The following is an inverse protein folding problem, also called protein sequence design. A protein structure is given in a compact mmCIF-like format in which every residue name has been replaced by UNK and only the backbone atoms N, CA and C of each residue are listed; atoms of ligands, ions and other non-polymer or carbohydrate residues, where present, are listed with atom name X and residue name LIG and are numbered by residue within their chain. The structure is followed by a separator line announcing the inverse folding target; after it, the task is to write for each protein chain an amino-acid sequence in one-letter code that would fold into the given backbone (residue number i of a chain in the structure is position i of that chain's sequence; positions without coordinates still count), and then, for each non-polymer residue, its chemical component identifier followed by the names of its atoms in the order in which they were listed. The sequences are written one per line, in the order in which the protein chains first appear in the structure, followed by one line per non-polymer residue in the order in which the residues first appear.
data_IF_555909137075
#
_entry.id   IF_555909137075
#
_cell.length_a   1.000
_cell.length_b   1.000
_cell.length_c   1.000
_cell.angle_alpha   90.00
_cell.angle_beta   90.00
_cell.angle_gamma   90.00
#
_symmetry.space_group_name_H-M   'P 1'
#
loop_
_entity.id
_entity.type
_entity.pdbx_description
1 polymer ?
#
# COMPACT_ATOMS: atom_id res chain seq x y z
N UNK A 1 -8.60 -23.84 15.83
CA UNK A 1 -8.98 -22.67 15.33
C UNK A 1 -8.38 -21.64 15.30
N UNK A 2 -8.05 -21.66 14.30
CA UNK A 2 -7.46 -19.77 14.10
C UNK A 2 -8.53 -18.64 14.29
N UNK A 3 -8.52 -17.33 14.67
CA UNK A 3 -8.74 -16.27 14.90
C UNK A 3 -8.69 -16.04 13.04
N UNK A 4 -9.63 -15.09 12.51
CA UNK A 4 -9.99 -14.58 10.94
C UNK A 4 -8.73 -13.75 11.07
N UNK A 5 -7.87 -13.51 10.40
CA UNK A 5 -6.83 -12.13 10.23
C UNK A 5 -7.52 -10.42 9.85
N UNK A 6 -8.38 -10.55 9.44
CA UNK A 6 -8.93 -9.03 9.59
C UNK A 6 -9.61 -8.89 10.91
N UNK A 7 -10.09 -9.68 11.70
CA UNK A 7 -10.38 -9.67 12.40
C UNK A 7 -9.66 -9.77 14.04
N UNK A 8 -8.38 -9.87 13.65
CA UNK A 8 -7.24 -9.49 14.82
C UNK A 8 -6.35 -8.43 13.94
N UNK A 9 -6.52 -8.12 12.23
CA UNK A 9 -6.43 -6.45 12.07
C UNK A 9 -7.28 -5.06 12.84
N UNK A 10 -8.37 -5.45 12.81
CA UNK A 10 -9.69 -4.81 13.83
C UNK A 10 -9.15 -4.38 15.25
N UNK A 11 -8.84 -6.06 15.65
CA UNK A 11 -9.03 -6.16 17.40
C UNK A 11 -7.39 -4.87 16.99
N UNK A 12 -6.59 -5.30 16.59
CA UNK A 12 -5.00 -4.38 16.97
C UNK A 12 -5.19 -3.14 16.71
N UNK A 13 -6.03 -2.17 15.68
CA UNK A 13 -6.30 -1.19 15.05
C UNK A 13 -7.43 -0.63 16.47
N UNK A 14 -8.09 -1.21 16.97
CA UNK A 14 -9.06 -0.70 18.26
C UNK A 14 -8.59 -0.86 19.48
N UNK A 15 -7.51 -1.38 19.72
CA UNK A 15 -6.75 -1.25 20.78
C UNK A 15 -5.50 -0.40 20.58
N UNK A 16 -4.92 0.16 19.59
CA UNK A 16 -4.20 1.28 19.17
C UNK A 16 -4.64 2.10 19.75
N UNK A 17 -6.34 2.64 19.30
CA UNK A 17 -6.72 3.38 19.21
C UNK A 17 -7.47 4.50 20.84
N UNK A 18 -7.65 3.12 21.51
CA UNK A 18 -7.67 3.24 22.84
C UNK A 18 -6.98 3.49 23.45
N UNK A 19 -5.02 2.60 23.48
CA UNK A 19 -4.32 3.07 24.38
C UNK A 19 -3.63 4.40 23.81
N UNK A 20 -4.15 4.82 22.68
CA UNK A 20 -3.50 6.13 22.10
C UNK A 20 -4.10 7.13 23.24
N UNK A 21 -5.49 6.95 22.97
CA UNK A 21 -6.87 7.90 23.84
C UNK A 21 -6.39 7.48 25.09
N UNK A 22 -6.12 6.89 25.74
CA UNK A 22 -5.85 6.53 27.19
C UNK A 22 -4.60 7.39 27.43
N UNK A 23 -3.60 7.54 26.42
CA UNK A 23 -2.45 8.36 26.59
C UNK A 23 -2.28 9.52 26.51
N UNK A 24 -3.30 9.87 25.51
CA UNK A 24 -3.62 11.00 25.18
C UNK A 24 -4.15 12.22 26.41
N UNK A 25 -5.00 11.53 27.17
CA UNK A 25 -6.11 12.07 28.32
C UNK A 25 -5.64 11.93 29.43
N UNK A 26 -3.93 10.87 30.10
CA UNK A 26 -3.40 10.79 31.08
C UNK A 26 -2.17 11.61 30.98
N UNK A 27 -1.97 12.02 29.96
CA UNK A 27 -0.63 12.89 29.68
C UNK A 27 -1.35 14.63 29.71
N UNK A 28 -2.65 14.30 29.15
CA UNK A 28 -3.60 16.02 29.56
C UNK A 28 -3.90 16.47 29.66
N UNK A 29 -4.12 15.43 30.77
CA UNK A 29 -4.24 15.93 32.55
C UNK A 29 -3.37 16.06 33.32
N UNK A 30 -2.45 15.55 33.52
CA UNK A 30 -0.93 16.09 34.31
C UNK A 30 -0.63 17.54 33.53
N UNK A 31 -1.04 17.10 32.32
CA UNK A 31 -0.55 18.78 31.48
C UNK A 31 -1.93 19.89 31.59
N UNK A 32 -2.56 19.80 31.79
CA UNK A 32 -3.65 20.81 32.39
C UNK A 32 -3.79 21.14 33.96
N UNK A 33 -3.01 19.95 34.69
CA UNK A 33 -2.46 20.77 36.39
C UNK A 33 -1.37 21.29 36.22
N UNK A 34 -0.64 21.23 35.04
CA UNK A 34 0.88 22.09 35.17
C UNK A 34 0.34 23.40 34.79
N UNK A 35 -0.38 23.17 33.69
CA UNK A 35 -0.68 24.57 33.09
C UNK A 35 -1.62 25.75 33.87
N UNK A 36 -2.08 25.23 34.70
CA UNK A 36 -2.58 25.83 36.25
C UNK A 36 -1.98 26.24 37.48
N UNK A 37 -0.71 26.03 37.46
CA UNK A 37 -0.02 25.74 38.29
C UNK A 37 1.20 26.94 37.57
N UNK A 38 1.34 27.34 36.77
CA UNK A 38 2.05 28.00 35.92
C UNK A 38 1.64 29.38 34.87
N UNK A 39 0.31 29.32 35.10
CA UNK A 39 -0.84 29.97 34.56
C UNK A 39 -0.23 29.90 32.76
N UNK A 40 0.55 29.31 32.24
CA UNK A 40 0.70 28.98 30.42
C UNK A 40 0.21 27.72 30.32
N UNK A 41 -0.27 27.85 28.56
CA UNK A 41 -1.39 27.05 28.14
C UNK A 41 0.04 25.67 27.40
N UNK A 42 1.11 25.86 27.17
CA UNK A 42 1.97 25.15 26.38
C UNK A 42 2.20 24.00 26.91
N UNK A 43 1.97 23.74 28.89
CA UNK A 43 2.47 22.51 28.98
C UNK A 43 1.27 21.52 29.04
N UNK A 44 -0.20 22.02 28.58
CA UNK A 44 -1.31 21.08 27.90
C UNK A 44 -0.95 20.49 26.65
N UNK A 45 -0.72 21.20 25.65
CA UNK A 45 -0.13 21.44 24.65
C UNK A 45 1.04 20.36 24.54
N UNK A 46 2.44 20.45 25.40
CA UNK A 46 3.22 19.49 25.23
C UNK A 46 2.58 18.04 26.58
N UNK A 47 1.78 17.99 26.92
CA UNK A 47 1.41 16.39 27.31
C UNK A 47 0.20 15.62 26.35
N UNK A 48 0.00 16.93 26.02
CA UNK A 48 -1.42 16.05 24.64
C UNK A 48 -0.11 15.85 23.50
N UNK A 49 0.64 16.29 23.20
CA UNK A 49 1.67 15.74 22.29
C UNK A 49 2.39 14.58 22.50
N UNK A 50 2.48 14.95 23.57
CA UNK A 50 4.08 13.60 23.97
C UNK A 50 3.14 12.27 24.55
N UNK A 51 1.77 12.17 24.91
CA UNK A 51 0.73 10.83 25.01
C UNK A 51 0.59 10.64 23.73
N UNK A 52 0.22 11.41 22.28
CA UNK A 52 0.12 11.23 21.09
C UNK A 52 1.47 10.61 20.93
N UNK A 53 2.62 11.10 20.99
CA UNK A 53 3.96 10.58 20.46
C UNK A 53 3.98 9.20 21.21
N UNK A 54 3.74 8.85 21.93
CA UNK A 54 4.04 7.51 22.95
C UNK A 54 3.25 6.61 22.41
N UNK A 55 1.96 6.82 22.49
CA UNK A 55 0.69 6.24 21.72
C UNK A 55 0.68 5.77 20.49
N UNK A 56 1.63 6.57 19.48
CA UNK A 56 2.34 6.37 17.97
C UNK A 56 3.15 5.15 17.72
N UNK A 57 4.27 5.74 18.82
CA UNK A 57 5.30 4.89 18.61
C UNK A 57 5.10 3.17 19.24
N UNK A 58 4.07 3.28 20.00
CA UNK A 58 3.79 1.69 20.62
C UNK A 58 2.83 0.96 19.58
N UNK A 59 1.54 1.64 19.18
CA UNK A 59 1.40 1.55 18.03
C UNK A 59 1.45 0.67 16.47
N UNK A 60 3.15 1.74 15.71
CA UNK A 60 3.79 1.38 15.11
C UNK A 60 4.16 0.25 15.06
N UNK A 61 4.60 0.01 16.64
CA UNK A 61 5.00 -1.39 16.60
C UNK A 61 4.64 -2.87 16.32
N UNK A 62 3.15 -2.51 17.08
CA UNK A 62 2.26 -3.73 16.95
C UNK A 62 1.81 -4.11 15.80
N UNK A 63 1.66 -2.93 14.98
CA UNK A 63 1.25 -2.68 13.54
C UNK A 63 2.06 -3.71 12.60
N UNK A 64 3.52 -3.25 12.77
CA UNK A 64 4.20 -3.43 12.29
C UNK A 64 4.51 -5.00 12.41
N UNK A 65 4.60 -5.85 13.67
CA UNK A 65 3.95 -7.28 13.71
C UNK A 65 3.24 -8.13 12.83
N UNK A 66 1.92 -7.12 12.88
CA UNK A 66 1.16 -7.78 11.72
C UNK A 66 1.09 -7.17 10.29
N UNK A 67 1.33 -6.18 10.14
CA UNK A 67 1.88 -6.03 8.46
C UNK A 67 3.12 -7.00 8.11
N UNK A 68 4.39 -7.11 9.12
CA UNK A 68 5.17 -8.29 8.53
C UNK A 68 4.24 -9.47 8.42
N UNK A 69 3.40 -10.20 9.07
CA UNK A 69 2.96 -11.19 8.76
C UNK A 69 2.17 -11.20 6.98
N UNK A 70 1.55 -9.85 6.65
CA UNK A 70 1.27 -9.83 5.42
C UNK A 70 1.83 -9.33 4.40
N UNK A 71 2.95 -8.47 4.85
CA UNK A 71 3.46 -7.67 3.94
C UNK A 71 5.19 -7.70 4.19
N UNK A 72 6.03 -7.99 3.43
CA UNK A 72 7.75 -7.79 3.97
C UNK A 72 7.72 -6.81 4.29
N UNK A 73 8.99 -6.22 5.35
CA UNK A 73 9.15 -4.99 5.53
C UNK A 73 10.00 -4.04 4.48
N UNK A 74 9.81 -4.48 2.98
CA UNK A 74 10.69 -3.38 1.95
C UNK A 74 9.41 -2.82 1.63
N UNK A 75 8.31 -2.90 1.43
CA UNK A 75 6.87 -2.70 1.29
C UNK A 75 6.18 -1.54 2.11
N UNK A 76 6.22 -1.32 3.32
CA UNK A 76 6.00 -0.80 4.68
C UNK A 76 6.93 0.69 4.35
N UNK A 77 7.91 0.60 3.59
CA UNK A 77 8.66 1.96 3.12
C UNK A 77 8.16 2.76 2.66
N UNK A 78 7.69 1.98 1.34
CA UNK A 78 6.84 2.17 -0.28
C UNK A 78 5.70 2.77 -0.01
N UNK A 79 4.96 1.98 0.97
CA UNK A 79 3.21 2.55 1.02
C UNK A 79 3.19 3.81 1.99
N UNK A 80 4.51 4.59 2.52
CA UNK A 80 4.76 5.70 3.01
C UNK A 80 5.79 6.35 2.12
N UNK A 81 6.35 6.20 0.85
CA UNK A 81 6.78 6.96 -0.08
C UNK A 81 5.76 7.93 -0.26
N UNK A 82 6.43 9.77 0.03
CA UNK A 82 6.10 10.80 -0.81
C UNK A 82 6.37 10.74 -1.98
N UNK A 83 5.15 10.86 -3.14
CA UNK A 83 5.64 10.86 -4.37
C UNK A 83 6.71 12.21 -4.84
N UNK A 84 5.68 13.36 -4.17
CA UNK A 84 6.54 14.81 -4.34
C UNK A 84 7.65 15.26 -4.01
N UNK A 85 8.47 13.95 -3.10
CA UNK A 85 9.99 14.44 -3.03
C UNK A 85 10.45 13.94 -3.87
N UNK A 86 10.61 13.23 -4.89
CA UNK A 86 11.17 13.14 -6.59
C UNK A 86 11.77 13.95 -7.03
N UNK A 87 13.32 13.64 -7.66
CA UNK A 87 14.20 14.83 -8.48
C UNK A 87 13.53 14.51 -9.98
N UNK A 88 12.49 14.78 -10.53
CA UNK A 88 12.30 14.41 -11.72
C UNK A 88 13.36 15.17 -12.94
N UNK A 89 13.75 15.97 -12.52
CA UNK A 89 15.32 16.44 -13.41
C UNK A 89 16.24 15.06 -13.68
N UNK A 90 16.43 14.70 -12.39
CA UNK A 90 17.47 13.38 -13.01
C UNK A 90 16.68 12.19 -13.34
N UNK A 91 16.76 11.48 -14.41
CA UNK A 91 16.28 10.67 -14.91
C UNK A 91 16.49 9.27 -14.31
N UNK A 92 17.99 8.90 -13.79
CA UNK A 92 18.29 7.68 -13.07
C UNK A 92 17.42 7.02 -11.35
N UNK A 93 17.46 9.10 -11.27
CA UNK A 93 16.55 8.73 -9.56
C UNK A 93 14.90 8.32 -9.86
N UNK A 94 14.12 9.16 -10.87
CA UNK A 94 13.11 8.77 -11.17
C UNK A 94 12.77 7.20 -11.85
N UNK A 95 13.96 6.94 -12.71
CA UNK A 95 13.80 4.88 -13.14
C UNK A 95 13.94 4.31 -11.86
N UNK A 96 14.93 4.84 -10.78
CA UNK A 96 14.84 3.88 -9.94
C UNK A 96 13.54 4.02 -8.92
N UNK A 97 12.78 5.06 -8.37
CA UNK A 97 11.63 4.94 -7.97
C UNK A 97 10.74 4.19 -8.57
N UNK A 98 10.64 4.75 -9.70
CA UNK A 98 9.37 3.96 -10.44
C UNK A 98 10.04 2.13 -10.61
N UNK A 99 10.44 1.92 -10.56
CA UNK A 99 11.30 0.44 -10.56
C UNK A 99 10.88 -0.40 -8.96
N UNK A 100 11.20 0.56 -8.08
CA UNK A 100 10.76 0.25 -6.61
C UNK A 100 9.42 -0.08 -6.49
N UNK A 101 8.22 0.59 -7.08
CA UNK A 101 7.21 0.84 -7.37
C UNK A 101 6.55 -0.28 -7.97
N UNK A 102 7.46 -0.92 -8.95
CA UNK A 102 6.75 -2.05 -10.01
C UNK A 102 7.26 -3.09 -9.20
N UNK A 103 8.11 -3.35 -8.55
CA UNK A 103 8.81 -4.62 -7.89
C UNK A 103 7.90 -5.19 -6.73
N UNK A 104 7.25 -4.23 -6.60
CA UNK A 104 5.91 -4.87 -5.43
C UNK A 104 4.71 -5.04 -6.26
N UNK A 105 4.60 -4.79 -7.46
CA UNK A 105 3.06 -5.53 -7.88
C UNK A 105 3.55 -7.21 -8.43
N UNK A 106 5.19 -7.13 -8.49
CA UNK A 106 5.54 -8.68 -9.18
C UNK A 106 5.29 -9.31 -7.71
N UNK A 107 5.52 -9.22 -6.82
CA UNK A 107 5.44 -9.48 -5.53
C UNK A 107 4.26 -9.54 -4.91
N UNK A 108 2.97 -8.74 -5.09
CA UNK A 108 1.88 -9.22 -5.26
C UNK A 108 1.33 -10.13 -5.89
N UNK A 109 1.80 -9.94 -7.17
CA UNK A 109 1.57 -11.43 -8.53
C UNK A 109 2.06 -12.67 -8.13
N UNK A 110 2.74 -12.33 -7.29
CA UNK A 110 3.51 -14.09 -6.68
C UNK A 110 2.80 -14.32 -5.84
N UNK A 111 2.44 -13.50 -4.71
CA UNK A 111 1.45 -13.42 -3.81
C UNK A 111 0.05 -14.06 -3.92
N UNK A 112 -1.02 -13.63 -5.19
CA UNK A 112 -1.32 -14.03 -5.69
C UNK A 112 -1.35 -15.12 -6.31
N UNK A 113 -0.74 -15.98 -7.42
CA UNK A 113 -0.78 -16.84 -7.98
C UNK A 113 -0.15 -17.74 -6.68
N UNK A 114 0.12 -17.68 -5.55
CA UNK A 114 0.34 -18.84 -4.37
C UNK A 114 -0.92 -18.88 -3.44
N UNK A 115 -1.58 -18.31 -3.04
CA UNK A 115 -3.21 -18.14 -2.64
C UNK A 115 -3.95 -18.39 -3.69
N UNK A 116 -4.05 -18.17 -4.95
CA UNK A 116 -5.08 -18.47 -6.21
C UNK A 116 -4.28 -19.23 -7.18
N UNK A 117 -4.09 -20.46 -7.01
CA UNK A 117 -3.38 -21.25 -8.61
C UNK A 117 -4.73 -20.91 -9.58
N UNK A 118 -3.78 -21.04 -10.81
CA UNK A 118 -4.69 -21.62 -11.88
C UNK A 118 -5.80 -22.91 -11.85
N UNK A 119 -6.66 -23.28 -12.35
CA UNK A 119 -7.50 -24.26 -12.86
C UNK A 119 -6.60 -25.54 -13.48
N UNK A 120 -5.62 -25.02 -14.07
CA UNK A 120 -4.52 -25.95 -15.07
C UNK A 120 -3.43 -27.03 -13.77
N UNK A 121 -3.81 -26.58 -12.66
CA UNK A 121 -3.10 -27.25 -11.31
C UNK A 121 -4.14 -28.70 -11.01
N UNK A 122 -4.87 -29.04 -11.35
CA UNK A 122 -5.60 -29.88 -10.79
C UNK A 122 -6.32 -31.38 -11.47
N UNK A 123 -4.71 -31.34 -12.42
CA UNK A 123 -4.64 -33.21 -13.14
C UNK A 123 -4.30 -34.51 -11.34
N UNK A 124 -5.71 -34.93 -11.29
CA UNK A 124 -5.94 -36.23 -10.24
C UNK A 124 -6.32 -36.02 -9.06
N UNK A 125 -7.56 -36.33 -9.31
CA UNK A 125 -7.76 -37.29 -8.08
C UNK A 125 -9.42 -37.50 -8.10
N UNK A 126 -10.38 -38.26 -8.20
CA UNK A 126 -11.80 -38.17 -8.62
C UNK A 126 -12.58 -37.59 -7.49
N UNK A 127 -13.79 -36.79 -8.31
CA UNK A 127 -14.59 -35.37 -7.37
C UNK A 127 -16.25 -36.06 -7.05
N UNK A 128 -16.84 -37.46 -7.58
CA UNK A 128 -17.70 -37.57 -7.18
C UNK A 128 -18.43 -38.33 -6.47
N UNK A 129 -17.34 -39.12 -5.47
CA UNK A 129 -18.24 -39.85 -4.73
C UNK A 129 -17.86 -39.65 -3.09
N UNK A 130 -16.44 -38.98 -2.98
CA UNK A 130 -16.08 -38.10 -1.87
C UNK A 130 -17.33 -36.91 -1.71
N UNK A 131 -17.59 -36.57 -2.65
CA UNK A 131 -18.34 -35.10 -2.43
C UNK A 131 -19.44 -35.36 -2.12
N UNK A 132 -20.60 -36.44 -1.88
CA UNK A 132 -21.24 -36.82 -1.72
C UNK A 132 -21.96 -37.41 -0.48
N UNK A 133 -20.48 -37.85 0.40
CA UNK A 133 -20.02 -38.35 1.80
C UNK A 133 -20.30 -36.98 2.61
N UNK A 134 -19.71 -35.73 2.30
CA UNK A 134 -19.77 -34.81 2.61
C UNK A 134 -20.92 -33.58 2.51
N UNK A 135 -21.48 -33.94 1.50
CA UNK A 135 -22.97 -33.44 1.37
C UNK A 135 -24.32 -33.80 2.63
N UNK A 136 -23.93 -35.02 3.36
CA UNK A 136 -24.71 -35.08 4.05
C UNK A 136 -24.35 -34.77 6.02
N UNK A 137 -23.34 -33.71 6.01
CA UNK A 137 -22.92 -33.16 7.60
C UNK A 137 -22.89 -31.62 7.74
N UNK A 138 -22.90 -30.85 5.70
CA UNK A 138 -22.86 -29.86 5.75
C UNK A 138 -24.09 -28.84 5.48
N UNK A 139 -24.41 -28.66 6.80
CA UNK A 139 -25.71 -27.83 6.56
C UNK A 139 -25.45 -26.99 7.66
N UNK A 140 -23.84 -26.48 8.15
CA UNK A 140 -23.73 -25.33 8.92
C UNK A 140 -22.39 -25.17 9.07
N UNK A 141 -21.55 -25.24 8.00
CA UNK A 141 -20.26 -25.30 7.64
C UNK A 141 -20.08 -24.68 6.07
N UNK A 142 -20.19 -23.49 6.00
CA UNK A 142 -20.84 -22.82 4.53
C UNK A 142 -20.13 -21.32 4.36
N UNK A 143 -19.33 -21.13 5.54
CA UNK A 143 -19.14 -19.73 5.16
C UNK A 143 -17.64 -19.71 5.88
N UNK A 144 -16.57 -19.94 5.92
CA UNK A 144 -15.02 -19.83 6.65
C UNK A 144 -14.36 -19.64 5.45
N UNK A 145 -14.05 -21.00 4.50
CA UNK A 145 -13.32 -21.02 3.34
C UNK A 145 -12.81 -20.17 2.10
N UNK A 146 -14.22 -19.91 1.56
CA UNK A 146 -14.50 -19.04 0.80
C UNK A 146 -14.22 -17.37 1.50
N UNK A 147 -14.47 -17.01 2.29
CA UNK A 147 -14.39 -15.98 2.61
C UNK A 147 -12.90 -15.48 3.20
N UNK A 148 -12.40 -16.43 3.77
CA UNK A 148 -10.82 -15.62 3.86
C UNK A 148 -9.73 -15.83 2.70
N UNK A 149 -10.07 -16.13 1.43
CA UNK A 149 -9.68 -16.41 0.27
C UNK A 149 -10.40 -14.80 -0.49
N UNK A 150 -11.61 -14.57 0.08
CA UNK A 150 -12.48 -13.26 -0.64
C UNK A 150 -11.23 -11.89 -0.30
N UNK A 151 -11.18 -12.35 1.41
CA UNK A 151 -9.89 -11.62 2.13
C UNK A 151 -9.36 -10.71 1.69
N UNK A 152 -8.42 -11.62 1.66
CA UNK A 152 -6.81 -11.63 1.00
C UNK A 152 -6.78 -11.03 -0.23
N UNK A 153 -7.88 -11.56 -1.18
CA UNK A 153 -8.04 -11.01 -2.48
C UNK A 153 -8.10 -9.42 -2.42
N UNK A 154 -9.32 -9.14 -1.37
CA UNK A 154 -9.82 -7.61 -1.57
C UNK A 154 -8.16 -7.31 -1.01
N UNK A 155 -7.51 -7.66 -0.43
CA UNK A 155 -6.83 -6.77 0.26
C UNK A 155 -5.38 -6.24 -0.98
N UNK A 156 -5.30 -7.67 -1.74
CA UNK A 156 -4.18 -7.46 -2.74
C UNK A 156 -4.35 -7.02 -3.65
N UNK A 157 -6.02 -6.57 -4.11
CA UNK A 157 -6.21 -6.23 -4.67
C UNK A 157 -6.15 -4.54 -4.68
N UNK A 158 -6.86 -4.44 -3.31
CA UNK A 158 -6.84 -2.96 -3.03
C UNK A 158 -5.22 -2.52 -2.80
N UNK A 159 -4.37 -2.88 -2.75
CA UNK A 159 -2.88 -2.69 -2.67
C UNK A 159 -2.33 -2.30 -4.15
N UNK A 160 -2.67 -3.23 -5.32
CA UNK A 160 -2.42 -2.98 -6.65
C UNK A 160 -3.35 -2.14 -6.86
N UNK A 161 -4.11 -1.88 -6.85
CA UNK A 161 -5.06 -0.33 -7.02
C UNK A 161 -3.99 0.65 -6.57
N UNK A 162 -3.77 0.92 -5.11
CA UNK A 162 -2.79 1.74 -4.25
C UNK A 162 -1.55 2.07 -4.88
N UNK A 163 -0.88 0.93 -5.74
CA UNK A 163 0.44 1.27 -6.48
C UNK A 163 0.16 2.27 -7.60
N UNK A 164 -1.37 1.65 -8.24
CA UNK A 164 -1.43 1.69 -10.13
C UNK A 164 -1.73 3.84 -9.51
N UNK A 165 -2.18 3.63 -8.65
CA UNK A 165 -2.23 5.39 -8.58
C UNK A 165 -0.67 6.16 -8.11
N UNK A 166 -0.16 5.30 -7.17
CA UNK A 166 1.16 6.11 -7.24
C UNK A 166 2.08 6.07 -8.08
N UNK A 167 1.92 5.01 -9.40
CA UNK A 167 2.92 5.33 -10.31
C UNK A 167 2.18 6.31 -11.56
N UNK A 168 0.93 6.11 -11.54
CA UNK A 168 0.93 7.35 -12.09
C UNK A 168 0.75 9.12 -11.60
N UNK A 169 -0.12 9.01 -10.67
CA UNK A 169 0.84 10.68 -9.89
C UNK A 169 2.33 10.84 -10.15
N UNK A 170 3.23 9.67 -9.91
CA UNK A 170 4.58 10.19 -10.07
C UNK A 170 5.40 10.39 -11.41
N UNK A 171 4.56 9.53 -12.36
CA UNK A 171 4.94 9.85 -14.20
C UNK A 171 4.71 11.41 -14.24
N UNK A 172 2.81 11.26 -13.99
CA UNK A 172 2.09 12.84 -14.23
C UNK A 172 3.58 14.06 -13.58
N UNK A 173 3.32 14.29 -12.25
CA UNK A 173 4.26 15.15 -11.49
C UNK A 173 5.46 15.42 -12.46
N UNK A 174 6.19 14.21 -12.82
CA UNK A 174 7.84 14.38 -13.28
C UNK A 174 7.56 14.79 -14.78
N UNK A 175 6.31 14.56 -15.50
CA UNK A 175 6.03 15.13 -17.10
C UNK A 175 5.63 16.70 -16.82
N UNK A 176 4.74 17.02 -15.85
CA UNK A 176 4.48 18.29 -15.52
C UNK A 176 6.07 19.13 -15.28
N UNK A 177 6.96 18.90 -14.00
CA UNK A 177 8.09 19.39 -14.30
C UNK A 177 9.10 19.35 -15.12
N UNK A 178 9.39 18.34 -15.73
CA UNK A 178 10.08 18.13 -17.21
C UNK A 178 9.47 19.48 -18.14
N UNK A 179 8.22 19.46 -18.48
CA UNK A 179 7.74 20.53 -19.60
C UNK A 179 8.03 21.62 -18.83
N UNK A 180 8.04 21.86 -17.61
CA UNK A 180 8.03 23.30 -17.36
C UNK A 180 9.41 23.96 -17.00
N UNK A 181 10.68 22.94 -16.86
CA UNK A 181 11.62 23.17 -16.99
C UNK A 181 12.11 23.47 -18.35
N UNK A 182 11.51 22.46 -19.54
CA UNK A 182 12.27 22.87 -20.90
C UNK A 182 11.35 24.60 -21.44
N UNK A 183 10.29 24.82 -20.54
CA UNK A 183 10.07 26.00 -20.88
C UNK A 183 10.44 27.22 -20.42
N UNK A 184 10.85 26.53 -19.14
CA UNK A 184 12.12 27.72 -18.33
C UNK A 184 13.66 28.06 -19.35
N UNK A 185 13.90 26.84 -19.73
CA UNK A 185 15.18 26.56 -20.57
C UNK A 185 14.80 27.54 -22.24
N UNK A 186 14.12 27.35 -22.40
CA UNK A 186 13.51 28.27 -23.66
C UNK A 186 13.68 30.03 -23.60
N UNK A 187 13.24 30.35 -22.45
CA UNK A 187 13.02 31.46 -21.98
C UNK A 187 14.20 32.25 -21.52
N UNK A 188 15.10 31.44 -20.84
CA UNK A 188 16.88 31.58 -20.42
C UNK A 188 17.74 31.87 -21.37
N UNK A 189 16.80 31.19 -22.98
CA UNK A 189 17.82 31.15 -23.76
C UNK A 189 18.76 30.51 -23.76
N UNK A 190 19.16 29.43 -22.98
CA UNK A 190 19.92 28.18 -22.25
C UNK A 190 20.50 27.72 -24.00
N UNK A 191 22.14 26.69 -23.83
CA UNK A 191 22.39 25.87 -24.45
C UNK A 191 21.22 25.02 -25.27
N UNK A 192 21.46 25.18 -26.62
CA UNK A 192 20.22 23.83 -27.16
C UNK A 192 20.98 22.37 -26.92
N UNK A 193 21.61 22.22 -26.31
CA UNK A 193 22.42 21.03 -26.10
C UNK A 193 21.17 20.76 -24.53
N UNK A 194 20.94 21.86 -23.31
CA UNK A 194 20.27 21.72 -22.42
C UNK A 194 18.93 21.46 -22.25
N UNK A 195 18.37 22.15 -23.46
CA UNK A 195 16.88 21.53 -24.06
C UNK A 195 16.98 20.57 -24.60
N UNK A 196 17.50 19.78 -25.48
CA UNK A 196 17.76 18.38 -25.75
C UNK A 196 17.35 17.61 -24.81
N UNK A 197 18.78 17.80 -24.01
CA UNK A 197 18.69 17.02 -23.22
C UNK A 197 17.66 16.72 -22.31
N UNK A 198 16.70 17.84 -21.83
CA UNK A 198 15.72 17.48 -21.01
C UNK A 198 14.42 17.34 -21.80
N UNK A 199 14.59 17.59 -23.25
CA UNK A 199 13.36 16.79 -24.07
C UNK A 199 13.43 15.55 -24.28
N UNK A 200 14.89 15.11 -24.08
CA UNK A 200 14.98 13.49 -24.66
C UNK A 200 14.30 12.73 -22.95
N UNK A 201 14.65 13.44 -21.85
CA UNK A 201 14.59 13.03 -20.29
C UNK A 201 12.90 12.83 -20.64
N UNK A 202 12.32 13.88 -21.42
CA UNK A 202 10.76 13.58 -21.29
C UNK A 202 10.44 12.86 -21.58
N UNK A 203 11.09 12.28 -22.83
CA UNK A 203 10.31 11.50 -23.74
C UNK A 203 10.39 10.24 -22.99
N UNK A 204 11.56 9.65 -22.67
CA UNK A 204 11.85 8.67 -21.99
C UNK A 204 10.52 8.58 -20.58
N UNK A 205 10.57 9.46 -20.14
CA UNK A 205 9.21 9.45 -18.68
C UNK A 205 7.93 9.56 -19.22
N UNK A 206 7.60 10.10 -20.54
CA UNK A 206 6.07 9.97 -21.38
C UNK A 206 5.74 8.39 -21.89
N UNK A 207 6.83 7.88 -22.41
CA UNK A 207 7.27 6.59 -22.95
C UNK A 207 6.61 5.27 -21.75
N UNK A 208 7.35 5.71 -20.60
CA UNK A 208 6.76 5.21 -18.90
C UNK A 208 5.44 4.51 -18.98
N UNK A 209 4.22 6.43 -18.81
CA UNK A 209 3.23 5.90 -19.60
C UNK A 209 2.36 4.82 -20.07
N UNK A 210 2.86 4.52 -21.39
CA UNK A 210 2.51 3.59 -22.05
C UNK A 210 2.79 2.20 -21.19
N UNK A 211 4.16 2.06 -21.00
CA UNK A 211 4.54 0.76 -20.63
C UNK A 211 3.19 0.57 -19.20
N UNK A 212 3.13 1.45 -18.35
CA UNK A 212 2.36 1.45 -16.87
C UNK A 212 0.96 0.81 -17.55
N UNK A 213 0.35 1.42 -18.77
CA UNK A 213 -1.02 0.91 -19.37
C UNK A 213 -0.99 -0.28 -19.53
N UNK A 214 0.55 -1.26 -20.13
CA UNK A 214 0.54 -2.61 -20.33
C UNK A 214 0.47 -3.10 -19.18
N UNK A 215 1.31 -2.81 -18.18
CA UNK A 215 1.36 -3.28 -17.09
C UNK A 215 -0.39 -3.79 -16.02
N UNK A 216 -0.51 -2.52 -15.98
CA UNK A 216 -2.21 -2.29 -15.56
C UNK A 216 -2.81 -3.54 -16.31
N UNK A 217 -3.42 -3.05 -17.32
CA UNK A 217 -4.13 -4.64 -18.19
C UNK A 217 -3.74 -6.09 -17.73
N UNK A 218 -2.46 -6.22 -17.72
CA UNK A 218 -1.67 -7.43 -17.21
C UNK A 218 -2.15 -8.21 -16.02
N UNK A 219 -2.20 -6.96 -14.77
CA UNK A 219 -2.44 -7.00 -13.65
C UNK A 219 -4.10 -7.85 -13.26
N UNK A 220 -4.43 -6.67 -13.97
CA UNK A 220 -6.26 -7.00 -14.14
C UNK A 220 -6.93 -8.03 -14.77
N UNK A 221 -6.46 -8.46 -15.97
CA UNK A 221 -6.32 -9.95 -16.53
C UNK A 221 -6.28 -10.83 -15.33
N UNK A 222 -5.47 -10.84 -14.65
CA UNK A 222 -4.71 -11.79 -13.88
C UNK A 222 -5.37 -11.90 -12.55
N UNK A 223 -6.31 -10.55 -11.98
CA UNK A 223 -6.96 -10.58 -11.29
C UNK A 223 -8.17 -11.00 -11.76
N UNK A 224 -8.73 -10.64 -12.65
CA UNK A 224 -10.09 -11.41 -13.98
C UNK A 224 -10.12 -13.23 -13.52
N UNK A 225 -9.47 -13.61 -14.43
CA UNK A 225 -9.08 -14.58 -14.58
C UNK A 225 -8.76 -15.75 -12.89
N UNK A 226 -8.48 -15.12 -12.07
CA UNK A 226 -8.92 -15.80 -10.62
C UNK A 226 -9.58 -15.64 -10.31
N UNK A 227 -10.61 -14.57 -10.06
CA UNK A 227 -11.64 -14.10 -9.21
C UNK A 227 -12.64 -14.49 -10.30
N UNK A 228 -13.21 -15.10 -11.32
CA UNK A 228 -14.12 -15.76 -12.19
C UNK A 228 -14.74 -16.63 -11.68
N UNK A 229 -13.91 -17.79 -11.10
CA UNK A 229 -14.48 -18.97 -10.36
C UNK A 229 -15.15 -18.43 -8.84
N UNK A 230 -15.31 -17.58 -8.53
CA UNK A 230 -16.00 -16.94 -7.03
C UNK A 230 -16.82 -16.13 -7.50
N UNK A 231 -17.25 -15.56 -8.79
CA UNK A 231 -18.27 -14.66 -9.04
C UNK A 231 -19.35 -15.65 -9.40
#
# INVERSE_FOLDING_TARGET
MGKKSEDELSETFDRCLADTAVKIVSAGSVGLIAAAIFKRQFPLWLGIGMGFGMGIANCRHDMRKLILRFAPGSLLSIAFMDEKRVDCLDLLTFQDMLDKLRKIDDKILFELNTALPSESFSSNMDKGEKCRSIYKEVTYVLTADLYAQKSILYSLYSMLLTMRVKRMNLIQHCVDENQTNISRLRKEKSPIADIRSAQNTLRVIRSEMDVESIVNDRSEKAVHDRCRTFL
#
